data_IF_450056317702
#
_entry.id   IF_450056317702
#
_cell.length_a   1.000
_cell.length_b   1.000
_cell.length_c   1.000
_cell.angle_alpha   90.00
_cell.angle_beta   90.00
_cell.angle_gamma   90.00
#
_symmetry.space_group_name_H-M   'P 1'
#
loop_
_entity.id
_entity.type
_entity.pdbx_description
1 polymer ?
#
# COMPACT_ATOMS: atom_id res chain seq x y z
N UNK A 1 -17.07 -14.03 21.08
CA UNK A 1 -17.46 -14.67 21.18
C UNK A 1 -18.47 -14.35 21.22
N UNK A 2 -16.63 -13.87 21.10
CA UNK A 2 -17.72 -14.39 21.41
C UNK A 2 -18.64 -13.98 20.77
N UNK A 3 -17.95 -13.24 21.22
CA UNK A 3 -18.54 -13.90 20.77
C UNK A 3 -19.03 -14.19 20.67
N UNK A 4 -18.48 -13.55 20.17
CA UNK A 4 -19.11 -13.72 20.31
C UNK A 4 -19.10 -13.50 19.32
N UNK A 5 -19.23 -13.59 19.25
CA UNK A 5 -19.83 -13.53 18.83
C UNK A 5 -20.07 -13.53 18.49
N UNK A 6 -19.59 -13.17 17.87
CA UNK A 6 -20.10 -13.25 17.91
C UNK A 6 -20.10 -13.24 17.47
N UNK A 7 -20.13 -13.06 17.25
CA UNK A 7 -20.41 -12.88 17.09
C UNK A 7 -20.68 -13.12 16.26
N UNK A 8 -20.07 -12.87 16.45
CA UNK A 8 -20.90 -12.79 16.10
C UNK A 8 -21.31 -12.53 15.53
N UNK A 9 -19.86 -12.57 15.41
CA UNK A 9 -20.87 -12.57 15.37
C UNK A 9 -20.33 -12.60 14.49
N UNK A 10 -19.95 -12.65 13.95
CA UNK A 10 -20.17 -13.07 13.82
C UNK A 10 -20.19 -13.17 13.46
N UNK A 11 -19.84 -12.85 13.38
CA UNK A 11 -19.90 -12.74 13.11
C UNK A 11 -19.75 -12.84 11.97
N UNK A 12 -18.97 -12.70 11.56
CA UNK A 12 -19.03 -13.27 11.43
C UNK A 12 -18.72 -12.65 11.24
N UNK A 13 -18.14 -12.54 10.64
CA UNK A 13 -18.26 -13.12 10.63
C UNK A 13 -17.63 -12.73 10.53
N UNK A 14 -17.12 -12.84 10.50
CA UNK A 14 -16.88 -12.56 10.39
C UNK A 14 -17.14 -12.35 10.29
N UNK A 15 -16.37 -13.11 10.18
CA UNK A 15 -16.66 -12.87 10.87
C UNK A 15 -16.57 -13.45 10.21
N UNK A 16 -15.99 -12.99 10.27
CA UNK A 16 -15.81 -13.94 10.04
C UNK A 16 -16.14 -13.37 10.18
N UNK A 17 -15.89 -13.47 9.73
CA UNK A 17 -15.34 -13.54 9.98
C UNK A 17 -15.61 -13.52 10.06
N UNK A 18 -15.23 -13.42 10.76
CA UNK A 18 -15.53 -13.03 11.73
C UNK A 18 -15.21 -13.76 12.16
N UNK A 19 -15.45 -13.58 12.92
CA UNK A 19 -14.66 -14.14 13.43
C UNK A 19 -13.47 -14.56 13.05
N UNK A 20 -13.59 -15.34 13.60
CA UNK A 20 -12.02 -15.38 13.17
C UNK A 20 -11.36 -13.77 13.35
N UNK A 21 -11.33 -12.96 12.65
CA UNK A 21 -10.96 -11.58 12.85
C UNK A 21 -10.32 -11.02 13.88
N UNK A 22 -10.86 -11.84 15.37
CA UNK A 22 -10.09 -11.42 16.49
C UNK A 22 -8.59 -12.39 16.44
N UNK A 23 -7.89 -13.15 15.56
CA UNK A 23 -6.87 -13.28 15.98
C UNK A 23 -6.23 -13.62 14.66
N UNK A 24 -6.60 -12.52 13.79
CA UNK A 24 -6.26 -12.67 12.11
C UNK A 24 -5.28 -11.30 12.49
N UNK A 25 -4.92 -10.88 11.56
CA UNK A 25 -4.49 -9.24 11.25
C UNK A 25 -5.43 -8.56 11.27
N UNK A 26 -5.72 -7.43 11.00
CA UNK A 26 -6.10 -6.23 10.80
C UNK A 26 -5.88 -6.31 8.96
N UNK A 27 -6.82 -6.56 8.66
CA UNK A 27 -7.05 -6.14 6.93
C UNK A 27 -7.09 -4.83 6.54
N UNK A 28 -5.48 -4.06 6.11
CA UNK A 28 -5.65 -2.85 5.89
C UNK A 28 -4.43 -1.80 7.17
N UNK A 29 -3.80 -2.81 7.91
CA UNK A 29 -3.60 -2.29 8.91
C UNK A 29 -2.07 -3.16 8.69
N UNK A 30 -1.22 -2.08 9.28
CA UNK A 30 0.65 -2.42 9.05
C UNK A 30 0.90 -1.64 9.97
N UNK A 31 2.36 -2.46 10.51
CA UNK A 31 3.02 -2.00 11.11
C UNK A 31 4.41 -1.70 10.87
N UNK A 32 4.86 -0.56 10.17
CA UNK A 32 5.88 -0.35 9.17
C UNK A 32 6.95 -0.14 10.54
N UNK A 33 8.12 -0.29 10.01
CA UNK A 33 9.58 -0.14 10.37
C UNK A 33 9.93 0.93 9.80
N UNK A 34 9.87 2.00 10.60
CA UNK A 34 10.83 3.11 10.32
C UNK A 34 12.42 3.23 11.09
N UNK A 35 13.39 4.42 10.66
CA UNK A 35 14.47 4.68 11.22
C UNK A 35 14.56 5.02 12.72
N UNK A 36 13.33 5.39 13.46
CA UNK A 36 13.05 5.81 14.97
C UNK A 36 12.10 4.47 15.42
N UNK A 37 11.43 3.55 14.31
CA UNK A 37 10.49 2.72 15.24
C UNK A 37 9.59 2.25 14.63
N UNK A 38 8.19 1.82 15.17
CA UNK A 38 7.30 1.66 14.66
C UNK A 38 6.20 2.65 14.08
N UNK A 39 5.53 2.49 13.10
CA UNK A 39 4.37 3.58 12.64
C UNK A 39 3.35 2.27 12.81
N UNK A 40 2.37 2.60 13.10
CA UNK A 40 0.83 1.85 12.59
C UNK A 40 0.22 2.86 11.92
N UNK A 41 -0.40 1.83 10.61
CA UNK A 41 -0.83 2.94 9.51
C UNK A 41 -2.02 1.82 8.87
N UNK A 42 -3.09 2.96 8.37
CA UNK A 42 -3.94 2.16 7.22
C UNK A 42 -3.60 2.11 6.07
N UNK A 43 -4.09 1.04 5.45
CA UNK A 43 -4.10 1.27 3.58
C UNK A 43 -4.53 2.32 3.01
N UNK A 44 -5.62 3.44 3.84
CA UNK A 44 -5.90 4.54 3.05
C UNK A 44 -5.18 5.47 3.36
N UNK A 45 -4.20 5.41 4.65
CA UNK A 45 -3.34 6.53 4.68
C UNK A 45 -2.24 6.66 3.57
N UNK A 46 -1.97 5.65 3.14
CA UNK A 46 -0.75 5.33 2.28
C UNK A 46 -0.93 5.69 1.25
N UNK A 47 0.02 7.06 0.45
CA UNK A 47 -0.32 6.87 -0.73
C UNK A 47 0.84 6.04 -1.62
N UNK A 48 1.82 6.08 -1.38
CA UNK A 48 2.65 5.22 -2.66
C UNK A 48 4.45 5.80 -1.52
N UNK A 49 5.08 4.92 -2.16
CA UNK A 49 6.65 4.83 -1.75
C UNK A 49 7.61 5.39 -2.67
N UNK A 50 8.65 5.90 -2.30
CA UNK A 50 9.75 6.05 -3.33
C UNK A 50 10.95 6.00 -3.23
N UNK A 51 11.79 5.40 -3.67
CA UNK A 51 13.12 5.28 -3.36
C UNK A 51 14.25 6.46 -3.03
N UNK A 52 14.43 6.86 -2.35
CA UNK A 52 15.58 8.03 -2.43
C UNK A 52 16.99 7.50 -2.69
N UNK A 53 17.26 7.68 -3.77
CA UNK A 53 18.71 7.36 -4.23
C UNK A 53 20.09 7.95 -3.24
N UNK A 54 20.00 9.26 -3.26
CA UNK A 54 20.65 9.57 -2.37
C UNK A 54 20.99 9.21 -1.01
N UNK A 55 19.84 8.55 0.07
CA UNK A 55 19.46 7.98 1.17
C UNK A 55 19.97 6.65 1.29
N UNK A 56 19.85 6.22 -0.53
CA UNK A 56 19.55 4.25 -0.05
C UNK A 56 18.33 3.69 0.47
N UNK A 57 17.41 4.52 1.03
CA UNK A 57 16.04 4.42 1.60
C UNK A 57 14.74 4.67 1.04
N UNK A 58 13.97 3.39 1.22
CA UNK A 58 12.63 4.00 0.67
C UNK A 58 11.66 5.06 1.85
N UNK A 59 10.91 6.06 1.28
CA UNK A 59 9.80 6.85 2.21
C UNK A 59 8.80 6.48 2.03
N UNK A 60 7.27 6.19 2.19
CA UNK A 60 6.21 6.22 2.21
C UNK A 60 5.91 7.70 2.48
N UNK A 61 4.58 8.14 0.88
CA UNK A 61 4.17 9.02 1.53
C UNK A 61 2.64 8.59 1.72
N UNK A 62 2.62 9.70 3.21
CA UNK A 62 0.89 9.29 3.73
C UNK A 62 0.06 10.45 3.13
N UNK A 63 -1.19 10.25 3.37
CA UNK A 63 -2.43 11.33 3.16
C UNK A 63 -2.64 12.48 3.63
N UNK A 64 -1.89 13.03 4.44
CA UNK A 64 -1.18 14.46 5.14
C UNK A 64 0.22 14.72 4.42
N UNK A 65 0.28 14.25 3.26
CA UNK A 65 1.92 14.89 3.05
C UNK A 65 2.99 14.89 3.64
N UNK A 66 2.56 13.99 4.68
CA UNK A 66 4.08 13.31 5.67
C UNK A 66 4.78 12.11 4.80
N UNK A 67 5.95 12.59 5.50
CA UNK A 67 6.83 11.29 4.75
C UNK A 67 7.38 10.46 5.79
N UNK A 68 8.01 9.38 5.63
CA UNK A 68 8.41 8.31 6.48
C UNK A 68 9.28 7.47 6.00
N UNK A 69 10.47 8.01 6.53
CA UNK A 69 11.59 6.91 6.16
C UNK A 69 11.62 4.98 6.41
N UNK A 70 11.79 4.16 6.03
CA UNK A 70 11.81 2.91 6.10
C UNK A 70 13.08 2.45 6.81
N UNK A 71 12.91 1.28 6.94
CA UNK A 71 14.18 0.69 8.00
C UNK A 71 15.08 0.73 6.45
N UNK A 72 16.43 0.63 6.89
CA UNK A 72 17.29 0.95 5.98
C UNK A 72 17.43 -0.62 4.82
N UNK A 73 17.26 -1.55 5.27
CA UNK A 73 17.28 -2.59 4.88
C UNK A 73 15.92 -3.27 3.71
N UNK A 74 15.20 -2.40 4.08
CA UNK A 74 13.74 -2.73 3.21
C UNK A 74 14.05 -2.14 1.42
N UNK A 75 13.82 -3.67 1.05
CA UNK A 75 13.74 -3.83 -0.28
C UNK A 75 11.92 -3.35 -0.85
N UNK A 76 11.68 -3.37 -2.24
CA UNK A 76 10.68 -2.89 -2.89
C UNK A 76 10.24 -4.23 -2.73
N UNK A 77 10.55 -5.56 -2.93
CA UNK A 77 9.91 -6.85 -2.27
C UNK A 77 9.08 -6.75 -1.19
N UNK A 78 9.77 -6.54 0.13
CA UNK A 78 9.15 -6.27 1.65
C UNK A 78 8.10 -5.35 1.58
N UNK A 79 8.10 -4.57 0.68
CA UNK A 79 6.96 -3.37 0.85
C UNK A 79 6.13 -4.24 -0.05
N UNK A 80 5.82 -4.74 -1.20
CA UNK A 80 4.80 -5.21 -2.29
C UNK A 80 3.94 -5.83 -1.24
N UNK A 81 4.79 -6.86 -0.42
CA UNK A 81 4.17 -8.39 0.62
C UNK A 81 3.45 -7.53 1.53
N UNK A 82 3.62 -6.31 2.14
CA UNK A 82 2.31 -5.63 3.18
C UNK A 82 1.17 -5.73 2.31
N UNK A 83 0.88 -5.76 1.39
CA UNK A 83 -0.57 -5.51 0.66
C UNK A 83 -0.47 -5.75 -0.67
N UNK A 84 -1.65 -6.42 -1.22
CA UNK A 84 -1.76 -6.66 -2.90
C UNK A 84 -2.13 -5.50 -3.52
N UNK A 85 -2.24 -4.30 -2.38
CA UNK A 85 -3.08 -3.02 -2.84
C UNK A 85 -1.58 -2.12 -3.00
N UNK A 86 -0.42 -2.58 -3.12
CA UNK A 86 0.83 -2.26 -3.60
C UNK A 86 1.64 -2.50 -4.38
N UNK A 87 1.07 -1.93 -5.72
CA UNK A 87 2.35 -2.27 -6.98
C UNK A 87 2.94 -1.30 -7.49
N UNK A 88 3.85 -2.04 -7.82
CA UNK A 88 5.32 -1.56 -7.92
C UNK A 88 5.19 -1.12 -9.72
N UNK A 89 5.56 0.38 -9.66
CA UNK A 89 5.59 0.95 -10.97
C UNK A 89 6.92 1.42 -12.04
N UNK A 90 7.75 1.18 -11.10
CA UNK A 90 9.35 1.08 -11.51
C UNK A 90 10.63 0.72 -10.46
N UNK A 91 11.37 0.64 -10.86
CA UNK A 91 12.71 0.56 -9.71
C UNK A 91 12.57 1.36 -8.26
N UNK A 92 12.12 2.17 -8.96
CA UNK A 92 12.04 3.02 -7.34
C UNK A 92 11.11 3.54 -7.27
N UNK A 93 9.64 3.26 -7.41
CA UNK A 93 8.47 3.62 -6.95
C UNK A 93 7.35 2.39 -7.07
N UNK A 94 6.46 2.80 -6.20
CA UNK A 94 5.40 1.59 -5.55
C UNK A 94 4.35 2.39 -5.57
N UNK A 95 3.11 2.32 -5.65
CA UNK A 95 1.76 3.02 -6.01
C UNK A 95 0.82 2.04 -4.73
N UNK A 96 -0.04 2.88 -4.23
CA UNK A 96 -1.11 2.42 -3.61
C UNK A 96 -2.34 2.07 -4.72
N UNK A 97 -2.49 1.20 -5.03
CA UNK A 97 -3.54 1.02 -6.58
C UNK A 97 -4.96 1.72 -6.54
N UNK A 98 -5.48 1.71 -5.27
CA UNK A 98 -6.25 2.20 -4.52
C UNK A 98 -6.50 4.11 -4.60
N UNK A 99 -5.56 4.34 -4.94
CA UNK A 99 -5.15 5.65 -4.86
C UNK A 99 -4.97 6.26 -6.36
N UNK A 100 -4.84 5.53 -7.89
CA UNK A 100 -4.05 5.07 -8.90
C UNK A 100 -5.75 5.45 -9.75
N UNK A 101 -5.53 6.82 -9.82
CA UNK A 101 -6.87 6.73 -10.94
C UNK A 101 -6.61 6.73 -12.58
N UNK A 102 -5.43 6.86 -12.94
CA UNK A 102 -5.02 6.94 -14.08
C UNK A 102 -3.72 6.90 -14.75
N UNK A 103 -3.50 6.16 -15.95
CA UNK A 103 -2.18 6.25 -16.65
C UNK A 103 -2.32 6.31 -17.94
N UNK A 104 -1.77 7.54 -18.09
CA UNK A 104 -1.64 8.52 -18.96
C UNK A 104 -0.56 8.96 -19.85
N UNK A 105 -0.10 7.77 -20.77
CA UNK A 105 0.94 7.25 -21.73
C UNK A 105 1.65 6.30 -20.65
N UNK A 106 2.94 7.05 -19.78
CA UNK A 106 3.34 6.65 -18.71
C UNK A 106 3.07 7.24 -18.02
N UNK A 107 2.64 8.16 -17.66
CA UNK A 107 2.42 9.01 -16.23
C UNK A 107 1.16 8.54 -15.39
N UNK A 108 1.74 8.20 -14.00
CA UNK A 108 0.39 7.78 -13.05
C UNK A 108 0.04 8.79 -12.42
N UNK A 109 -1.38 9.00 -12.31
CA UNK A 109 -1.99 9.86 -11.60
C UNK A 109 -2.93 9.18 -10.43
N UNK A 110 -2.42 10.17 -9.82
CA UNK A 110 -3.81 9.93 -8.53
C UNK A 110 -4.38 10.57 -7.98
N UNK A 111 -5.58 9.82 -7.20
CA UNK A 111 -6.64 10.35 -7.00
C UNK A 111 -6.19 11.62 -5.12
N UNK A 112 -6.87 12.59 -5.19
CA UNK A 112 -6.89 13.09 -4.18
C UNK A 112 -6.08 12.80 -2.67
N UNK A 113 -5.38 12.81 -1.39
CA UNK A 113 -4.72 14.65 -1.35
C UNK A 113 -3.40 14.08 -2.12
N UNK A 114 -3.13 12.65 -3.14
CA UNK A 114 -1.78 12.73 -4.12
C UNK A 114 -1.95 13.26 -5.18
N UNK A 115 -2.74 14.04 -5.87
CA UNK A 115 -2.91 14.51 -7.27
C UNK A 115 -2.26 15.28 -7.75
N UNK A 116 -1.39 15.73 -6.60
CA UNK A 116 -0.27 16.61 -7.19
C UNK A 116 1.03 16.27 -7.11
N UNK A 117 1.30 14.50 -7.25
CA UNK A 117 2.43 14.14 -7.35
C UNK A 117 2.19 14.18 -9.34
N UNK A 118 3.17 14.42 -10.32
CA UNK A 118 2.75 14.06 -11.97
C UNK A 118 4.51 13.28 -12.04
N UNK A 119 5.18 12.99 -11.27
CA UNK A 119 6.02 12.51 -11.51
C UNK A 119 6.58 11.38 -11.27
N UNK A 120 5.43 10.19 -11.35
CA UNK A 120 5.25 9.23 -10.81
C UNK A 120 5.36 8.46 -12.04
N UNK A 121 6.47 7.52 -12.83
CA UNK A 121 6.18 7.08 -14.22
C UNK A 121 6.12 5.75 -14.24
N UNK A 122 5.41 4.83 -14.66
CA UNK A 122 5.30 3.45 -14.87
C UNK A 122 6.20 2.51 -16.17
N UNK A 123 6.86 1.85 -15.57
CA UNK A 123 7.87 1.41 -17.27
C UNK A 123 7.40 0.23 -17.78
N UNK A 124 7.49 -0.03 -18.53
CA UNK A 124 6.81 -1.06 -19.51
C UNK A 124 6.43 -2.31 -19.36
N UNK A 125 7.36 -3.15 -18.47
CA UNK A 125 7.14 -4.08 -17.80
C UNK A 125 6.37 -4.11 -16.66
N UNK A 126 6.14 -3.32 -15.75
CA UNK A 126 5.25 -3.20 -15.07
C UNK A 126 4.10 -3.06 -14.93
N UNK A 127 3.74 -1.80 -16.33
CA UNK A 127 2.58 -1.40 -16.73
C UNK A 127 1.83 -2.99 -17.32
N UNK A 128 2.83 -3.92 -18.05
CA UNK A 128 2.55 -5.03 -18.39
C UNK A 128 1.53 -6.47 -17.54
N UNK A 129 2.47 -6.33 -16.12
CA UNK A 129 2.02 -7.27 -14.63
C UNK A 129 0.90 -6.45 -14.49
N UNK A 130 0.61 -5.60 -14.66
CA UNK A 130 -0.61 -4.70 -14.21
C UNK A 130 -1.77 -5.10 -14.68
N UNK A 131 -1.74 -4.85 -16.35
CA UNK A 131 -2.62 -5.06 -17.24
C UNK A 131 -3.36 -6.53 -17.02
N UNK A 132 -2.53 -7.55 -16.31
CA UNK A 132 -2.40 -8.80 -16.51
C UNK A 132 -3.43 -8.97 -15.12
N UNK A 133 -3.23 -7.84 -14.50
CA UNK A 133 -3.60 -7.82 -13.16
C UNK A 133 -5.40 -7.89 -13.08
N UNK A 134 -5.57 -6.45 -13.53
CA UNK A 134 -6.92 -6.53 -13.90
C UNK A 134 -7.41 -6.07 -15.39
N UNK A 135 -8.44 -6.34 -15.47
CA UNK A 135 -9.46 -6.44 -16.78
C UNK A 135 -9.44 -5.55 -17.76
N UNK A 136 -8.79 -5.13 -18.57
CA UNK A 136 -8.97 -4.33 -19.93
C UNK A 136 -9.70 -4.38 -20.80
N UNK A 137 -10.89 -3.14 -20.66
CA UNK A 137 -11.76 -2.96 -21.31
C UNK A 137 -11.89 -2.09 -23.02
#
# INVERSE_FOLDING_TARGET
YRKAMTSTSLPLLPSFASSISALMPQQGMFMISTVTGFKLLRLEEIGFFEYLKDKRQWQVVLFNQTCLNLKRNTKAEDIISYSQAFVQISQSAIVNVNYLAMIDGKCCQLYPPFHDKNDLIISRSYLKELQERFFVL
#
